data_IF_906849240581
#
_entry.id   IF_906849240581
#
_cell.length_a   1.000
_cell.length_b   1.000
_cell.length_c   1.000
_cell.angle_alpha   90.00
_cell.angle_beta   90.00
_cell.angle_gamma   90.00
#
_symmetry.space_group_name_H-M   'P 1'
#
loop_
_entity.id
_entity.type
_entity.pdbx_description
1 polymer ?
#
# COMPACT_ATOMS: atom_id res chain seq x y z
N UNK A 1 35.33 -20.02 -54.89
CA UNK A 1 34.31 -18.44 -54.29
C UNK A 1 33.29 -18.79 -53.67
N UNK A 2 33.22 -18.14 -52.22
CA UNK A 2 31.79 -17.65 -51.41
C UNK A 2 31.47 -18.58 -51.50
N UNK A 3 31.29 -19.39 -50.44
CA UNK A 3 30.57 -19.16 -48.88
C UNK A 3 30.20 -17.56 -48.74
N UNK A 4 29.09 -17.42 -48.23
CA UNK A 4 28.18 -16.70 -48.24
C UNK A 4 27.01 -17.23 -46.97
N UNK A 5 27.94 -17.38 -45.35
CA UNK A 5 27.17 -18.11 -44.40
C UNK A 5 26.43 -16.26 -44.18
N UNK A 6 25.17 -17.17 -43.91
CA UNK A 6 24.21 -16.30 -43.02
C UNK A 6 24.08 -15.92 -41.60
N UNK A 7 25.16 -15.29 -41.57
CA UNK A 7 25.30 -14.36 -39.84
C UNK A 7 24.02 -14.76 -39.53
N UNK A 8 24.10 -15.75 -38.60
CA UNK A 8 22.85 -15.94 -37.38
C UNK A 8 23.54 -15.05 -36.57
N UNK A 9 22.35 -13.34 -36.39
CA UNK A 9 23.10 -12.47 -35.42
C UNK A 9 22.46 -13.21 -34.14
N UNK A 10 23.02 -13.99 -33.40
CA UNK A 10 22.84 -13.74 -32.29
C UNK A 10 22.73 -13.00 -31.23
N UNK A 11 21.25 -12.33 -31.52
CA UNK A 11 20.56 -11.61 -30.28
C UNK A 11 20.75 -12.34 -29.04
N UNK A 12 21.65 -12.23 -27.90
CA UNK A 12 21.16 -12.92 -26.90
C UNK A 12 19.91 -12.19 -26.06
N UNK A 13 18.58 -13.21 -26.58
CA UNK A 13 17.44 -12.67 -26.58
C UNK A 13 17.55 -12.84 -24.85
N UNK A 14 17.77 -12.32 -23.99
CA UNK A 14 17.42 -12.15 -22.91
C UNK A 14 16.34 -12.20 -22.64
N UNK A 15 15.86 -13.55 -21.92
CA UNK A 15 14.83 -14.12 -21.71
C UNK A 15 14.01 -13.05 -20.62
N UNK A 16 13.19 -12.44 -20.78
CA UNK A 16 12.59 -11.39 -19.51
C UNK A 16 11.96 -12.75 -18.81
N UNK A 17 12.49 -12.82 -17.79
CA UNK A 17 11.93 -13.58 -16.49
C UNK A 17 11.33 -12.60 -15.76
N UNK A 18 10.07 -13.12 -15.03
CA UNK A 18 9.09 -12.75 -14.42
C UNK A 18 9.74 -12.18 -13.09
N UNK A 19 10.77 -13.04 -12.58
CA UNK A 19 11.45 -12.65 -11.50
C UNK A 19 12.25 -10.90 -11.55
N UNK A 20 13.06 -11.05 -13.14
CA UNK A 20 13.45 -9.62 -13.40
C UNK A 20 12.68 -8.20 -13.57
N UNK A 21 11.59 -9.02 -14.09
CA UNK A 21 10.49 -7.75 -14.29
C UNK A 21 10.30 -7.58 -12.80
N UNK A 22 10.00 -8.05 -11.50
CA UNK A 22 9.59 -8.24 -10.38
C UNK A 22 11.01 -7.22 -9.59
N UNK A 23 12.01 -7.41 -9.81
CA UNK A 23 13.48 -6.45 -9.81
C UNK A 23 13.48 -5.37 -9.93
N UNK A 24 12.73 -4.98 -11.07
CA UNK A 24 13.15 -3.88 -11.81
C UNK A 24 11.94 -2.56 -11.61
N UNK A 25 10.90 -3.14 -10.51
CA UNK A 25 10.01 -2.09 -9.46
C UNK A 25 10.96 -1.59 -8.14
N UNK A 26 11.58 -0.34 -8.69
CA UNK A 26 12.37 0.25 -7.57
C UNK A 26 11.57 1.23 -5.92
N UNK A 27 11.26 0.36 -5.23
CA UNK A 27 10.47 1.00 -4.18
C UNK A 27 8.80 0.79 -4.80
N UNK A 28 8.00 1.52 -3.85
CA UNK A 28 6.47 1.12 -3.80
C UNK A 28 5.78 2.17 -5.13
N UNK A 29 6.71 2.75 -5.80
CA UNK A 29 5.85 3.33 -6.99
C UNK A 29 5.35 2.64 -8.09
N UNK A 30 4.32 2.51 -8.79
CA UNK A 30 3.50 2.07 -10.22
C UNK A 30 4.30 2.71 -11.27
N UNK A 31 4.82 1.85 -11.94
CA UNK A 31 5.48 1.61 -12.97
C UNK A 31 4.99 1.29 -14.49
N UNK A 32 5.20 2.21 -15.34
CA UNK A 32 4.63 1.85 -17.04
C UNK A 32 5.28 0.70 -17.31
N UNK A 33 4.75 -0.19 -18.60
CA UNK A 33 5.30 -1.15 -19.74
C UNK A 33 6.57 -0.17 -20.24
N UNK A 34 6.29 0.95 -20.81
CA UNK A 34 7.33 2.00 -21.32
C UNK A 34 8.40 1.84 -20.48
N UNK A 35 8.16 2.34 -19.28
CA UNK A 35 9.04 2.49 -18.09
C UNK A 35 9.90 1.11 -17.84
N UNK A 36 9.85 0.33 -17.75
CA UNK A 36 9.98 -1.10 -17.35
C UNK A 36 10.64 -2.03 -18.75
N UNK A 37 10.01 -1.76 -19.84
CA UNK A 37 10.72 -1.94 -21.30
C UNK A 37 12.10 -0.81 -21.66
N UNK A 38 12.25 -0.11 -21.41
CA UNK A 38 13.54 0.65 -21.44
C UNK A 38 14.26 0.22 -20.08
N UNK A 39 14.13 0.59 -19.16
CA UNK A 39 15.03 0.02 -18.20
C UNK A 39 15.59 -1.63 -18.16
N UNK A 40 14.49 -2.76 -18.68
CA UNK A 40 14.88 -3.89 -18.67
C UNK A 40 15.56 -4.47 -20.03
N UNK A 41 15.75 -2.62 -21.16
CA UNK A 41 16.18 -3.17 -22.41
C UNK A 41 15.75 -3.97 -22.90
N UNK A 42 14.16 -4.31 -22.86
CA UNK A 42 13.45 -5.27 -23.50
C UNK A 42 12.29 -4.44 -24.45
N UNK A 43 11.78 -5.62 -25.27
CA UNK A 43 10.12 -4.84 -26.14
C UNK A 43 9.04 -4.96 -25.04
N UNK A 44 8.34 -3.71 -25.37
CA UNK A 44 7.48 -3.54 -24.53
C UNK A 44 5.96 -4.61 -24.52
N UNK A 45 6.30 -5.36 -25.75
CA UNK A 45 5.25 -6.55 -25.61
C UNK A 45 5.26 -7.51 -25.31
N UNK A 46 6.60 -8.15 -25.14
CA UNK A 46 7.01 -9.34 -23.80
C UNK A 46 7.16 -8.65 -22.84
N UNK A 47 7.46 -7.33 -22.43
CA UNK A 47 7.11 -6.90 -20.99
C UNK A 47 5.55 -7.36 -20.27
N UNK A 48 4.81 -6.44 -21.51
CA UNK A 48 3.50 -6.34 -21.19
C UNK A 48 2.98 -7.73 -20.95
N UNK A 49 3.27 -8.85 -21.98
CA UNK A 49 2.47 -10.10 -21.53
C UNK A 49 3.37 -10.46 -20.47
N UNK A 50 4.92 -10.39 -20.12
CA UNK A 50 5.04 -11.08 -19.19
C UNK A 50 4.52 -10.41 -17.38
N UNK A 51 4.24 -9.15 -17.45
CA UNK A 51 3.45 -8.54 -16.73
C UNK A 51 1.82 -8.72 -16.21
N UNK A 52 1.06 -9.34 -18.16
CA UNK A 52 0.19 -9.66 -17.57
C UNK A 52 -0.29 -11.46 -16.85
N UNK A 53 1.24 -12.16 -17.63
CA UNK A 53 1.14 -13.29 -16.44
C UNK A 53 1.39 -13.28 -15.21
N UNK A 54 2.15 -12.27 -14.79
CA UNK A 54 2.52 -12.06 -13.50
C UNK A 54 1.16 -11.12 -12.47
N UNK A 55 0.20 -10.49 -13.38
CA UNK A 55 -1.11 -10.14 -12.79
C UNK A 55 -1.89 -10.85 -12.25
N UNK A 56 -1.91 -12.55 -13.49
CA UNK A 56 -2.70 -13.85 -13.45
C UNK A 56 -2.22 -14.26 -12.38
N UNK A 57 -1.15 -14.27 -11.48
CA UNK A 57 -0.27 -14.98 -10.36
C UNK A 57 -0.26 -13.98 -9.05
N UNK A 58 -0.92 -12.84 -9.08
CA UNK A 58 -1.06 -11.66 -8.30
C UNK A 58 0.00 -11.72 -7.42
N UNK A 59 1.04 -11.73 -8.31
CA UNK A 59 2.11 -11.06 -8.35
C UNK A 59 2.68 -9.11 -8.63
N UNK A 60 1.35 -9.38 -9.44
CA UNK A 60 1.16 -7.43 -10.00
C UNK A 60 -0.05 -6.82 -10.15
N UNK A 61 -0.42 -5.97 -9.73
CA UNK A 61 -1.67 -5.12 -10.10
C UNK A 61 -1.63 -4.31 -10.88
N UNK A 62 -2.51 -4.21 -11.86
CA UNK A 62 -2.71 -2.67 -13.06
C UNK A 62 -3.54 -1.68 -12.36
N UNK A 63 -3.25 -0.43 -12.16
CA UNK A 63 -4.05 1.07 -12.38
C UNK A 63 -3.89 2.20 -13.29
N UNK A 64 -4.88 2.22 -13.60
CA UNK A 64 -4.85 3.34 -14.72
C UNK A 64 -4.58 5.09 -14.07
N UNK A 65 -3.89 5.76 -14.60
CA UNK A 65 -3.55 6.34 -14.25
C UNK A 65 -3.20 7.79 -14.93
N UNK A 66 -4.47 9.24 -14.49
CA UNK A 66 -4.80 10.19 -15.10
C UNK A 66 -3.31 10.47 -15.44
N UNK A 67 -2.79 11.26 -16.18
CA UNK A 67 -1.75 11.73 -16.73
C UNK A 67 -1.90 13.16 -17.31
N UNK A 68 -1.28 14.68 -17.35
CA UNK A 68 -1.64 15.81 -18.32
C UNK A 68 -1.90 15.37 -19.86
N UNK A 69 -1.27 14.05 -20.30
CA UNK A 69 -1.65 14.05 -21.35
C UNK A 69 -2.27 12.85 -22.16
N UNK A 70 -3.35 12.19 -20.96
CA UNK A 70 -4.03 11.04 -21.12
C UNK A 70 -4.36 9.78 -20.21
N UNK A 71 -4.92 9.24 -20.28
CA UNK A 71 -4.92 7.98 -19.19
C UNK A 71 -3.81 6.89 -19.30
N UNK A 72 -2.58 6.25 -18.46
CA UNK A 72 -1.38 5.53 -18.86
C UNK A 72 -2.00 4.35 -17.86
N UNK A 73 -1.68 3.03 -18.16
CA UNK A 73 -1.49 1.99 -17.46
C UNK A 73 -0.41 1.81 -16.82
N UNK A 74 -0.47 1.71 -14.95
CA UNK A 74 0.50 1.26 -14.41
C UNK A 74 0.49 0.41 -14.10
N UNK A 75 1.77 -0.38 -13.62
CA UNK A 75 2.07 -1.71 -12.99
C UNK A 75 2.35 -1.22 -11.51
N UNK A 76 2.15 -1.67 -10.61
CA UNK A 76 2.45 -2.04 -9.12
C UNK A 76 2.60 -3.32 -8.60
N UNK A 77 3.49 -3.82 -7.31
CA UNK A 77 3.53 -4.55 -6.96
C UNK A 77 2.06 -4.54 -5.84
N UNK A 78 1.42 -5.45 -5.62
CA UNK A 78 0.08 -5.00 -4.35
C UNK A 78 1.32 -4.95 -3.48
N UNK A 79 1.70 -5.99 -2.85
CA UNK A 79 2.63 -6.41 -1.50
C UNK A 79 3.09 -4.81 -1.09
N UNK A 80 3.92 -4.21 -2.32
CA UNK A 80 4.98 -2.94 -2.06
C UNK A 80 3.91 -1.34 -1.99
N UNK A 81 2.64 -1.68 -2.33
CA UNK A 81 1.22 -0.59 -1.98
C UNK A 81 1.08 -0.85 -0.48
N UNK A 82 0.80 -1.75 0.01
CA UNK A 82 0.40 -2.17 0.82
C UNK A 82 1.34 -1.88 2.18
N UNK A 83 2.65 -2.23 1.37
CA UNK A 83 3.67 -1.68 2.20
C UNK A 83 4.08 -0.03 2.67
N UNK A 84 3.60 0.71 1.17
CA UNK A 84 4.29 1.82 1.50
C UNK A 84 3.07 2.48 1.80
N UNK A 85 1.40 1.87 2.48
CA UNK A 85 0.43 2.33 3.14
C UNK A 85 1.20 2.78 4.44
N UNK A 86 1.32 1.24 4.64
CA UNK A 86 1.71 0.49 6.13
C UNK A 86 2.94 2.17 6.96
N UNK A 87 3.81 2.35 5.83
CA UNK A 87 4.82 3.22 6.16
C UNK A 87 4.56 4.44 6.43
N UNK A 88 3.32 5.15 5.47
CA UNK A 88 2.42 6.44 5.64
C UNK A 88 1.46 6.49 6.86
N UNK A 89 1.03 4.99 7.15
CA UNK A 89 0.30 5.14 8.12
C UNK A 89 1.07 5.40 9.55
N UNK A 90 2.21 4.74 9.51
CA UNK A 90 3.00 4.90 10.70
C UNK A 90 3.88 6.13 10.91
N UNK A 91 4.34 6.97 9.76
CA UNK A 91 4.46 8.11 9.92
C UNK A 91 3.69 9.26 10.25
N UNK A 92 2.51 8.89 9.60
CA UNK A 92 1.02 9.79 9.64
C UNK A 92 0.85 9.66 11.90
N UNK A 93 1.02 8.28 12.21
CA UNK A 93 1.02 8.21 13.47
C UNK A 93 1.80 9.25 14.24
N UNK A 94 2.98 8.64 13.89
CA UNK A 94 4.30 9.41 14.37
C UNK A 94 4.05 10.98 14.77
N UNK A 95 3.89 12.06 13.52
CA UNK A 95 3.20 12.85 13.65
C UNK A 95 1.76 13.00 14.14
N UNK A 96 0.84 12.18 14.75
CA UNK A 96 -0.10 13.16 15.01
C UNK A 96 -0.20 14.09 15.90
N UNK A 97 -0.90 14.88 15.92
CA UNK A 97 -1.09 15.97 17.10
C UNK A 97 -2.32 15.40 18.30
N UNK A 98 -1.51 14.43 19.21
CA UNK A 98 -2.46 13.89 20.57
C UNK A 98 -2.31 15.09 21.70
N UNK A 99 -3.46 15.36 22.31
CA UNK A 99 -3.65 16.02 24.07
C UNK A 99 -2.57 15.39 24.45
N UNK A 100 -1.75 15.95 25.38
CA UNK A 100 -1.22 15.60 26.52
C UNK A 100 0.19 16.55 27.31
N UNK A 101 0.05 16.64 28.23
CA UNK A 101 0.50 17.41 29.32
C UNK A 101 2.63 16.94 29.29
N UNK A 102 2.74 15.34 29.02
CA UNK A 102 3.84 15.03 29.24
C UNK A 102 4.31 14.05 27.50
N UNK A 103 5.35 13.93 26.78
CA UNK A 103 5.68 12.99 25.78
C UNK A 103 5.21 11.47 26.07
N UNK A 104 5.52 10.76 27.46
CA UNK A 104 4.70 9.48 27.60
C UNK A 104 3.51 9.53 27.59
N UNK A 105 2.54 10.55 27.82
CA UNK A 105 0.97 10.40 27.41
C UNK A 105 0.68 10.90 26.01
N UNK A 106 1.41 11.17 25.34
CA UNK A 106 0.98 11.39 23.84
C UNK A 106 1.19 10.47 22.98
N UNK A 107 2.72 9.89 23.51
CA UNK A 107 2.91 8.66 23.12
C UNK A 107 2.08 6.99 23.30
N UNK A 108 1.41 6.84 24.47
CA UNK A 108 0.18 6.24 25.13
C UNK A 108 -0.81 6.76 24.08
N UNK A 109 -1.16 7.68 23.62
CA UNK A 109 -2.54 8.26 22.99
C UNK A 109 -2.41 7.75 21.39
N UNK A 110 -1.06 8.05 20.72
CA UNK A 110 -0.62 7.74 19.42
C UNK A 110 -0.62 6.36 19.21
N UNK A 111 0.04 5.45 20.29
CA UNK A 111 -0.33 3.94 20.43
C UNK A 111 -1.88 3.42 20.42
N UNK A 112 -2.58 3.96 21.35
CA UNK A 112 -4.17 3.40 21.37
C UNK A 112 -4.44 3.89 19.42
N UNK A 113 -3.86 5.39 18.66
CA UNK A 113 -4.40 5.09 17.75
C UNK A 113 -3.96 4.07 16.51
N UNK A 114 -2.73 3.94 16.66
CA UNK A 114 -1.89 2.48 16.57
C UNK A 114 -2.96 1.32 16.43
N UNK A 115 -3.30 0.96 17.93
CA UNK A 115 -4.37 -0.27 18.18
C UNK A 115 -5.21 -0.56 17.40
N UNK A 116 -6.14 0.62 17.21
CA UNK A 116 -7.34 0.91 16.71
C UNK A 116 -6.87 0.80 15.44
N UNK A 117 -6.11 1.28 14.41
CA UNK A 117 -5.38 1.24 13.03
C UNK A 117 -5.17 -0.24 12.82
N UNK A 118 -4.58 -1.02 13.50
CA UNK A 118 -4.14 -2.27 13.16
C UNK A 118 -5.33 -3.37 13.57
N UNK A 119 -6.24 -3.08 14.31
CA UNK A 119 -7.52 -3.62 14.58
C UNK A 119 -8.44 -3.78 13.73
N UNK A 120 -8.92 -2.72 12.79
CA UNK A 120 -9.36 -2.40 11.18
C UNK A 120 -8.64 -2.78 10.27
N UNK A 121 -7.78 -2.76 10.23
CA UNK A 121 -6.63 -3.74 9.24
C UNK A 121 -7.03 -4.83 9.15
N UNK A 122 -6.46 -5.68 10.26
CA UNK A 122 -7.00 -6.97 10.75
C UNK A 122 -8.51 -7.72 10.67
N UNK A 123 -9.11 -6.94 11.26
CA UNK A 123 -10.50 -7.50 11.69
C UNK A 123 -11.67 -6.36 11.19
N UNK A 124 -10.95 -5.25 10.15
CA UNK A 124 -11.94 -4.82 9.72
C UNK A 124 -13.29 -5.38 8.63
N UNK A 125 -14.59 -5.12 8.53
CA UNK A 125 -15.12 -3.85 9.01
C UNK A 125 -15.34 -3.97 10.11
N UNK A 126 -15.19 -3.43 11.45
CA UNK A 126 -15.33 -3.01 12.47
C UNK A 126 -16.28 -2.25 13.07
N UNK A 127 -17.00 -1.87 13.85
CA UNK A 127 -17.57 -1.09 14.66
C UNK A 127 -17.40 -0.41 15.77
N UNK A 128 -17.77 1.12 16.54
CA UNK A 128 -17.21 1.96 17.13
C UNK A 128 -16.93 0.59 18.58
N UNK A 129 -18.33 -0.33 18.78
CA UNK A 129 -18.47 -0.38 19.88
C UNK A 129 -16.91 -1.65 20.28
N UNK A 130 -16.60 -2.70 19.38
CA UNK A 130 -15.79 -3.25 18.93
C UNK A 130 -14.14 -2.71 19.09
N UNK A 131 -14.23 -1.42 18.84
CA UNK A 131 -12.81 -0.96 19.58
C UNK A 131 -12.97 -0.60 21.10
N UNK A 132 -13.69 -0.18 21.31
CA UNK A 132 -14.34 -0.50 23.19
C UNK A 132 -13.92 -1.41 23.73
N UNK A 133 -14.46 -2.76 23.00
CA UNK A 133 -14.49 -3.64 23.83
C UNK A 133 -13.12 -4.44 23.65
N UNK A 134 -12.80 -4.83 22.39
CA UNK A 134 -11.34 -5.04 22.14
C UNK A 134 -9.78 -4.38 21.94
N UNK A 135 -9.80 -2.91 22.02
CA UNK A 135 -8.38 -2.05 21.48
C UNK A 135 -8.90 -1.07 23.12
N UNK A 136 -9.74 -0.51 23.94
CA UNK A 136 -10.17 -0.10 24.68
C UNK A 136 -9.27 -0.42 26.02
N UNK A 137 -9.76 -1.75 26.72
CA UNK A 137 -9.00 -2.24 27.83
C UNK A 137 -7.62 -2.46 27.75
N UNK A 138 -7.03 -2.49 26.80
CA UNK A 138 -5.15 -2.74 26.69
C UNK A 138 -4.84 -1.51 26.71
N UNK A 139 -5.49 -0.68 25.50
CA UNK A 139 -4.99 0.56 24.98
C UNK A 139 -5.69 1.83 25.61
N UNK A 140 -5.94 1.84 26.91
CA UNK A 140 -6.95 2.83 27.27
C UNK A 140 -6.20 4.17 27.14
N UNK A 141 -4.78 4.33 27.22
CA UNK A 141 -4.42 5.95 26.74
C UNK A 141 -4.21 6.69 28.34
N UNK A 142 -4.75 6.05 29.54
CA UNK A 142 -4.74 6.90 30.35
C UNK A 142 -6.48 7.93 30.61
N UNK A 143 -7.17 7.21 29.87
CA UNK A 143 -8.76 7.30 29.86
C UNK A 143 -9.31 6.84 31.01
N UNK A 144 -10.03 7.02 31.60
CA UNK A 144 -10.79 6.39 32.31
C UNK A 144 -12.35 5.95 31.93
N UNK A 145 -12.54 6.51 31.15
CA UNK A 145 -14.19 6.30 30.29
C UNK A 145 -13.64 6.13 28.26
N UNK A 146 -14.47 5.16 28.03
CA UNK A 146 -14.17 4.47 26.61
C UNK A 146 -14.67 5.86 25.41
N UNK A 147 -16.16 6.19 25.76
CA UNK A 147 -16.53 7.56 25.70
C UNK A 147 -15.77 8.81 25.27
N UNK A 148 -14.90 9.10 26.09
CA UNK A 148 -13.82 10.22 25.77
C UNK A 148 -12.05 9.61 25.30
N UNK A 149 -12.00 8.57 25.31
CA UNK A 149 -11.08 7.60 24.92
C UNK A 149 -11.53 7.73 22.75
N UNK A 150 -12.59 7.17 22.57
CA UNK A 150 -13.65 7.13 21.40
C UNK A 150 -13.13 8.41 20.99
N UNK A 151 -13.67 9.75 21.44
CA UNK A 151 -13.54 11.13 21.01
C UNK A 151 -12.38 11.63 20.85
N UNK A 152 -11.23 11.23 21.15
CA UNK A 152 -9.72 11.33 21.00
C UNK A 152 -9.77 10.40 19.75
N UNK A 153 -9.43 8.83 19.59
CA UNK A 153 -9.06 8.29 18.92
C UNK A 153 -10.13 7.98 17.78
N UNK A 154 -11.27 8.19 17.45
CA UNK A 154 -12.01 8.73 16.13
C UNK A 154 -11.55 9.53 15.12
N UNK A 155 -11.70 10.79 15.57
CA UNK A 155 -11.15 11.82 14.86
C UNK A 155 -9.81 12.04 13.82
N UNK A 156 -8.37 11.09 14.77
CA UNK A 156 -7.59 10.84 13.94
C UNK A 156 -7.19 9.41 13.55
N UNK A 157 -7.99 8.64 14.17
CA UNK A 157 -8.17 7.09 12.62
C UNK A 157 -8.11 7.33 11.45
N UNK A 158 -9.49 8.37 11.14
CA UNK A 158 -9.86 9.10 10.19
C UNK A 158 -8.89 10.00 9.03
N UNK A 159 -7.65 10.18 10.23
CA UNK A 159 -6.50 11.20 9.80
C UNK A 159 -5.42 10.37 8.77
N UNK A 160 -5.30 8.78 9.62
CA UNK A 160 -4.38 7.50 8.97
C UNK A 160 -5.19 7.15 7.80
N UNK A 161 -3.79 7.17 6.89
CA UNK A 161 -3.86 6.78 5.36
C UNK A 161 -4.36 5.35 5.48
N UNK A 162 -4.94 4.72 4.54
CA UNK A 162 -5.69 3.05 4.57
C UNK A 162 -6.80 2.95 5.51
N UNK A 163 -7.18 3.89 5.92
CA UNK A 163 -8.98 3.58 7.23
C UNK A 163 -9.74 4.64 6.28
N UNK A 164 -10.96 3.75 6.15
CA UNK A 164 -12.29 4.51 5.14
C UNK A 164 -12.92 5.61 7.23
N UNK A 165 -13.23 6.08 7.34
CA UNK A 165 -14.30 6.69 8.02
C UNK A 165 -16.05 6.39 7.86
N UNK A 166 -16.58 5.93 8.31
CA UNK A 166 -17.92 5.38 8.41
C UNK A 166 -18.91 6.38 7.59
N UNK A 167 -19.43 6.37 6.63
CA UNK A 167 -20.09 7.44 5.77
C UNK A 167 -21.57 7.65 6.38
N UNK A 168 -21.91 6.37 7.00
CA UNK A 168 -23.52 6.37 7.97
C UNK A 168 -22.99 6.26 8.93
N UNK A 169 -22.11 6.65 9.52
CA UNK A 169 -21.43 6.27 11.02
C UNK A 169 -21.26 5.49 11.93
N UNK A 170 -21.60 3.57 11.50
CA UNK A 170 -21.23 3.34 12.43
C UNK A 170 -20.40 1.84 12.03
N UNK A 171 -19.33 1.75 10.76
CA UNK A 171 -18.31 1.35 10.13
C UNK A 171 -17.39 1.70 9.50
N UNK A 172 -15.92 1.14 10.37
CA UNK A 172 -14.66 1.29 10.07
C UNK A 172 -14.39 0.60 8.85
N UNK A 173 -13.86 0.92 7.41
CA UNK A 173 -13.26 -0.22 7.24
C UNK A 173 -11.77 0.15 6.66
N UNK A 174 -10.85 -1.14 6.29
CA UNK A 174 -9.01 -0.51 6.19
C UNK A 174 -9.34 -0.98 4.22
N UNK A 175 -8.79 0.31 3.75
CA UNK A 175 -8.86 0.65 2.38
C UNK A 175 -7.48 0.12 1.80
N UNK A 176 -6.90 -1.07 2.37
CA UNK A 176 -5.15 -1.42 2.73
C UNK A 176 -5.66 -2.44 1.42
N UNK A 177 -6.85 -3.08 1.15
CA UNK A 177 -7.08 -4.23 -0.50
C UNK A 177 -8.25 -4.51 -0.41
N UNK A 178 -8.35 -3.51 -1.94
CA UNK A 178 -10.05 -3.66 -2.79
C UNK A 178 -9.21 -3.58 -4.19
#
# INVERSE_FOLDING_TARGET
MSQNERGTTGGTSVQLTPDRVLAAFDGHAPETTRSLATELNAASEVVGETCRTLRERDALARRELDCEHGTVTAWYRPADAEADLEERAEQTLAELSVPGTSEMMRDWRRDAVRAAFEFVVEDGPVVESEFIEHVFPTQNAGYDDADQWWEMVAPRLAEVPGVSPPTDGEVWTSDVSR
#
